data_IF_191849054828
#
_entry.id   IF_191849054828
#
_cell.length_a   1.000
_cell.length_b   1.000
_cell.length_c   1.000
_cell.angle_alpha   90.00
_cell.angle_beta   90.00
_cell.angle_gamma   90.00
#
_symmetry.space_group_name_H-M   'P 1'
#
loop_
_entity.id
_entity.type
_entity.pdbx_description
1 polymer ?
#
# COMPACT_ATOMS: atom_id res chain seq x y z
N UNK A 1 -8.12 17.76 10.53
CA UNK A 1 -8.86 16.68 10.14
C UNK A 1 -7.97 15.54 10.18
N UNK A 2 -8.45 13.77 10.12
CA UNK A 2 -8.08 13.25 9.72
C UNK A 2 -8.86 12.70 8.31
N UNK A 3 -8.12 12.55 7.43
CA UNK A 3 -8.99 12.40 5.81
C UNK A 3 -8.11 10.61 5.71
N UNK A 4 -9.40 9.92 5.17
CA UNK A 4 -9.19 8.13 5.30
C UNK A 4 -9.84 8.14 3.67
N UNK A 5 -8.96 7.03 3.21
CA UNK A 5 -9.43 6.61 1.69
C UNK A 5 -10.16 5.43 2.24
N UNK A 6 -10.91 4.83 1.57
CA UNK A 6 -12.02 3.63 1.91
C UNK A 6 -12.42 3.28 0.69
N UNK A 7 -11.32 1.51 0.65
CA UNK A 7 -11.82 0.94 -1.12
C UNK A 7 -13.52 0.65 -0.48
N UNK A 8 -14.43 1.21 -1.29
CA UNK A 8 -15.75 0.26 -1.48
C UNK A 8 -15.66 -1.45 -2.31
N UNK A 9 -16.25 -1.93 -1.73
CA UNK A 9 -16.10 -3.66 -1.90
C UNK A 9 -17.41 -3.68 -2.46
N UNK A 10 -18.09 -4.17 -3.07
CA UNK A 10 -19.05 -4.88 -3.85
C UNK A 10 -19.38 -6.51 -3.63
N UNK A 11 -20.46 -6.81 -3.30
CA UNK A 11 -20.90 -7.94 -3.42
C UNK A 11 -20.86 -8.27 -4.92
N UNK A 12 -20.27 -9.25 -5.69
CA UNK A 12 -20.75 -9.72 -7.32
C UNK A 12 -20.40 -11.41 -7.21
N UNK A 13 -20.83 -12.12 -6.07
CA UNK A 13 -21.03 -13.72 -6.52
C UNK A 13 -21.28 -14.02 -4.73
N UNK A 14 -21.47 -15.50 -4.46
CA UNK A 14 -21.69 -16.14 -3.67
C UNK A 14 -20.02 -16.68 -3.32
N UNK A 15 -19.83 -17.10 -2.23
CA UNK A 15 -18.42 -17.52 -1.47
C UNK A 15 -17.72 -16.45 -0.93
N UNK A 16 -16.66 -16.82 -0.26
CA UNK A 16 -15.85 -16.17 0.51
C UNK A 16 -15.17 -14.78 -0.60
N UNK A 17 -14.92 -15.07 -1.79
CA UNK A 17 -14.54 -14.37 -2.32
C UNK A 17 -14.86 -13.69 -3.65
N UNK A 18 -16.45 -13.90 -3.39
CA UNK A 18 -17.48 -13.20 -4.40
C UNK A 18 -17.60 -11.80 -4.04
N UNK A 19 -16.83 -10.63 -4.50
CA UNK A 19 -16.54 -9.29 -3.79
C UNK A 19 -15.66 -8.71 -4.91
N UNK A 20 -15.88 -7.75 -5.31
CA UNK A 20 -15.12 -6.80 -6.01
C UNK A 20 -14.84 -5.07 -5.86
N UNK A 21 -13.80 -4.67 -6.12
CA UNK A 21 -13.66 -3.19 -5.90
C UNK A 21 -14.45 -2.78 -7.02
N UNK A 22 -14.93 -1.21 -6.30
CA UNK A 22 -15.93 -0.48 -6.99
C UNK A 22 -15.01 0.93 -7.41
N UNK A 23 -14.39 1.32 -5.92
CA UNK A 23 -14.41 2.90 -5.85
C UNK A 23 -13.53 2.95 -5.00
N UNK A 24 -12.55 3.87 -4.52
CA UNK A 24 -12.44 4.52 -3.55
C UNK A 24 -12.96 5.90 -2.87
N UNK A 25 -13.63 5.51 -1.61
CA UNK A 25 -14.19 7.20 -0.88
C UNK A 25 -13.12 7.51 0.22
N UNK A 26 -13.64 9.09 -0.09
CA UNK A 26 -12.68 9.92 0.94
C UNK A 26 -13.73 10.20 1.97
N UNK A 27 -13.09 9.56 3.15
CA UNK A 27 -13.96 10.26 4.39
C UNK A 27 -13.35 10.76 5.78
N UNK A 28 -14.00 11.70 5.77
CA UNK A 28 -13.01 12.59 6.47
C UNK A 28 -13.68 13.27 8.04
N UNK A 29 -13.12 12.75 9.20
CA UNK A 29 -13.29 13.10 10.27
C UNK A 29 -12.35 14.14 11.32
N UNK A 30 -13.64 14.59 11.68
CA UNK A 30 -12.77 15.58 13.40
C UNK A 30 -11.67 14.91 14.33
N UNK A 31 -10.96 16.09 14.85
CA UNK A 31 -9.96 15.44 15.45
C UNK A 31 -10.58 16.23 16.95
N UNK A 32 -10.26 15.89 18.12
CA UNK A 32 -9.38 14.69 18.67
C UNK A 32 -10.72 13.69 18.54
N UNK A 33 -12.09 13.94 18.30
CA UNK A 33 -12.92 12.96 18.40
C UNK A 33 -13.47 11.73 17.49
N UNK A 34 -13.14 11.83 16.44
CA UNK A 34 -12.95 11.49 15.42
C UNK A 34 -14.31 11.24 14.70
N UNK A 35 -15.48 12.51 14.96
CA UNK A 35 -16.84 12.64 13.91
C UNK A 35 -16.65 12.49 12.49
N UNK A 36 -17.35 11.53 11.85
CA UNK A 36 -17.48 11.44 10.76
C UNK A 36 -18.39 13.03 10.42
N UNK A 37 -16.95 13.77 9.56
CA UNK A 37 -17.54 15.32 8.83
C UNK A 37 -18.78 14.59 7.20
N UNK A 38 -17.59 14.09 6.89
CA UNK A 38 -17.85 13.86 5.06
C UNK A 38 -17.58 12.47 4.77
N UNK A 39 -18.25 12.19 3.64
CA UNK A 39 -18.13 10.79 3.13
C UNK A 39 -18.28 10.96 1.21
N UNK A 40 -17.21 11.27 0.82
CA UNK A 40 -17.55 11.60 -0.50
C UNK A 40 -16.56 10.23 -1.89
N UNK A 41 -17.64 10.09 -2.63
CA UNK A 41 -16.63 9.05 -3.58
C UNK A 41 -16.19 10.27 -4.44
N UNK A 42 -14.70 9.38 -4.29
CA UNK A 42 -13.68 10.24 -4.71
C UNK A 42 -13.33 10.05 -6.14
N UNK A 43 -13.04 8.59 -6.44
CA UNK A 43 -12.63 8.26 -7.90
C UNK A 43 -13.39 7.21 -8.17
N UNK A 44 -14.33 7.26 -9.42
CA UNK A 44 -15.09 5.64 -10.12
C UNK A 44 -14.08 5.46 -11.21
N UNK A 45 -12.92 4.55 -10.59
CA UNK A 45 -12.45 3.91 -11.20
C UNK A 45 -12.31 2.45 -10.76
N UNK A 46 -13.22 1.33 -11.20
CA UNK A 46 -13.44 -0.11 -11.30
C UNK A 46 -11.50 -0.92 -11.41
N UNK A 47 -10.86 -0.21 -12.30
CA UNK A 47 -9.56 -0.37 -12.51
C UNK A 47 -8.26 -0.33 -11.68
N UNK A 48 -8.38 0.92 -10.53
CA UNK A 48 -7.57 1.10 -9.96
C UNK A 48 -8.02 0.99 -8.63
N UNK A 49 -7.66 0.25 -7.65
CA UNK A 49 -7.76 0.26 -6.25
C UNK A 49 -6.65 1.53 -5.68
N UNK A 50 -7.10 3.03 -5.47
CA UNK A 50 -6.19 4.05 -5.21
C UNK A 50 -6.31 3.91 -3.14
N UNK A 51 -5.15 4.07 -2.87
CA UNK A 51 -5.12 4.04 -0.74
C UNK A 51 -3.91 3.29 -0.49
N UNK A 52 -3.22 2.28 -1.17
CA UNK A 52 -2.47 1.35 -0.92
C UNK A 52 -1.35 2.13 -0.02
N UNK A 53 -0.73 3.10 -0.20
CA UNK A 53 -0.36 3.82 0.77
C UNK A 53 -0.51 5.24 0.23
N UNK A 54 -0.13 6.48 1.15
CA UNK A 54 -0.25 7.92 1.18
C UNK A 54 1.68 8.15 1.30
N UNK A 55 2.11 9.53 1.03
CA UNK A 55 2.63 9.47 0.97
C UNK A 55 2.89 11.26 0.92
N UNK A 56 3.19 12.41 1.84
CA UNK A 56 3.72 13.74 2.08
C UNK A 56 4.75 13.78 1.83
N UNK A 57 4.81 14.62 0.63
CA UNK A 57 6.15 15.42 0.32
C UNK A 57 5.37 16.91 0.92
N UNK A 58 6.36 17.58 0.49
CA UNK A 58 6.88 19.02 0.05
C UNK A 58 5.36 20.11 0.02
N UNK A 59 5.01 19.64 -1.14
CA UNK A 59 3.91 20.21 -2.33
C UNK A 59 2.58 19.02 -2.38
N UNK A 60 3.14 18.05 -2.38
CA UNK A 60 1.61 17.09 -2.77
C UNK A 60 1.92 16.36 -1.77
N UNK A 61 0.44 15.37 -1.32
CA UNK A 61 -0.18 13.72 -1.14
C UNK A 61 -0.01 12.82 -2.39
N UNK A 62 1.50 11.89 -2.45
CA UNK A 62 1.22 11.14 -3.42
C UNK A 62 0.22 9.96 -3.17
N UNK A 63 -0.62 9.39 -3.66
CA UNK A 63 -1.41 8.50 -3.62
C UNK A 63 -1.29 7.31 -4.37
N UNK A 64 -0.58 6.00 -3.81
CA UNK A 64 -0.62 4.95 -4.52
C UNK A 64 -1.92 4.16 -4.67
N UNK A 65 -1.83 3.31 -5.80
CA UNK A 65 -2.70 2.23 -5.68
C UNK A 65 -2.43 1.18 -7.03
N UNK A 66 -3.34 -0.23 -6.73
CA UNK A 66 -3.29 -0.97 -7.92
C UNK A 66 -4.23 -1.27 -8.43
N UNK A 67 -3.48 -2.37 -9.87
CA UNK A 67 -4.41 -3.17 -10.67
C UNK A 67 -4.17 -4.68 -10.39
N UNK A 68 -5.26 -5.71 -10.53
CA UNK A 68 -4.39 -6.73 -10.87
C UNK A 68 -4.89 -7.41 -11.49
N UNK A 69 -3.75 -7.93 -12.30
CA UNK A 69 -4.42 -8.78 -13.67
C UNK A 69 -3.45 -9.88 -13.43
N UNK A 70 -4.49 -11.37 -13.46
CA UNK A 70 -3.91 -12.70 -12.98
C UNK A 70 -3.69 -12.61 -11.86
N UNK A 71 -2.65 -13.11 -11.43
CA UNK A 71 -1.67 -13.31 -9.78
C UNK A 71 -0.85 -11.94 -9.94
N UNK A 72 -0.90 -11.46 -10.98
CA UNK A 72 0.25 -10.10 -10.86
C UNK A 72 -0.65 -8.47 -10.77
N UNK A 73 0.32 -7.88 -9.68
CA UNK A 73 -0.11 -6.14 -9.23
C UNK A 73 0.89 -5.38 -9.98
N UNK A 74 -0.09 -4.63 -10.25
CA UNK A 74 1.02 -3.23 -10.84
C UNK A 74 0.32 -1.88 -10.30
N UNK A 75 1.90 -0.99 -9.62
CA UNK A 75 1.74 -0.25 -8.76
C UNK A 75 1.20 1.51 -10.06
N UNK A 76 0.36 1.90 -9.13
CA UNK A 76 -0.31 3.34 -9.71
C UNK A 76 -0.23 4.55 -8.59
N UNK A 77 0.03 5.87 -9.62
CA UNK A 77 0.48 7.08 -8.64
C UNK A 77 -0.79 8.38 -9.03
N UNK A 78 -1.25 8.88 -8.18
CA UNK A 78 -1.78 10.06 -7.75
C UNK A 78 -1.35 10.91 -7.58
N UNK A 79 -1.73 11.86 -7.23
CA UNK A 79 -0.84 13.27 -6.26
C UNK A 79 -2.92 14.55 -6.01
N UNK A 80 -2.45 14.65 -5.30
CA UNK A 80 -3.28 15.84 -4.60
C UNK A 80 -1.98 16.99 -4.17
N UNK A 81 -2.54 18.47 -3.74
CA UNK A 81 -2.20 19.09 -3.33
C UNK A 81 -2.10 18.70 -1.82
N UNK A 82 -0.75 19.67 -1.27
CA UNK A 82 -0.23 18.88 0.08
C UNK A 82 -1.51 19.05 1.53
N UNK A 83 -1.60 18.20 2.02
CA UNK A 83 -2.56 17.46 2.68
C UNK A 83 -4.22 18.30 3.06
N UNK A 84 -4.63 18.15 1.48
CA UNK A 84 -5.54 18.33 1.17
C UNK A 84 -6.39 17.12 0.16
N UNK A 85 -6.66 15.94 0.48
CA UNK A 85 -7.35 15.02 -0.56
C UNK A 85 -8.36 15.12 -1.14
N UNK A 86 -8.96 16.71 -0.78
CA UNK A 86 -10.16 16.67 -1.39
C UNK A 86 -10.35 17.20 -2.49
N UNK A 87 -8.92 18.38 -2.50
CA UNK A 87 -8.63 18.80 -4.33
C UNK A 87 -8.27 17.33 -5.06
N UNK A 88 -8.19 18.06 -6.62
CA UNK A 88 -9.20 17.63 -7.34
C UNK A 88 -7.00 16.93 -7.90
N UNK A 89 -7.21 15.37 -7.84
CA UNK A 89 -6.27 14.42 -8.10
C UNK A 89 -5.89 14.57 -9.62
N UNK A 90 -4.09 14.35 -9.91
CA UNK A 90 -3.56 14.45 -10.64
C UNK A 90 -2.84 12.94 -11.09
N UNK A 91 -2.71 12.24 -12.42
CA UNK A 91 -2.09 11.21 -12.19
C UNK A 91 -1.13 11.36 -13.27
N UNK A 92 -0.26 10.08 -12.55
CA UNK A 92 0.60 10.17 -13.17
C UNK A 92 0.44 9.24 -15.06
N UNK A 93 0.66 9.73 -15.88
CA UNK A 93 0.83 8.84 -17.35
C UNK A 93 1.81 8.35 -18.21
N UNK A 94 3.19 8.30 -17.46
CA UNK A 94 4.46 7.87 -17.75
C UNK A 94 5.01 9.63 -18.25
N UNK A 95 4.68 10.39 -18.75
CA UNK A 95 5.64 11.24 -18.89
C UNK A 95 4.92 12.89 -18.63
N UNK A 96 4.24 13.21 -17.66
CA UNK A 96 3.73 13.79 -17.28
C UNK A 96 2.42 13.77 -16.36
N UNK A 97 1.80 14.54 -15.07
CA UNK A 97 0.47 14.65 -15.20
C UNK A 97 -0.30 15.38 -15.43
N UNK A 98 -1.58 14.66 -15.15
CA UNK A 98 -2.50 14.92 -15.94
C UNK A 98 -4.00 14.57 -14.88
N UNK A 99 -5.13 15.32 -15.40
CA UNK A 99 -6.26 15.56 -14.76
C UNK A 99 -7.08 14.07 -14.53
N UNK A 100 -7.06 13.49 -15.84
CA UNK A 100 -7.92 12.31 -16.41
C UNK A 100 -7.04 11.17 -15.74
N UNK A 101 -7.83 9.98 -14.83
CA UNK A 101 -7.19 8.74 -14.44
C UNK A 101 -6.47 8.05 -15.31
N UNK A 102 -5.26 7.57 -14.89
CA UNK A 102 -4.12 6.86 -15.93
C UNK A 102 -4.23 5.52 -15.48
N UNK A 103 -3.80 4.29 -16.63
CA UNK A 103 -3.75 3.42 -16.74
C UNK A 103 -2.26 3.03 -16.22
N UNK A 104 -0.98 3.97 -16.32
CA UNK A 104 -0.14 3.65 -16.22
C UNK A 104 0.44 3.19 -15.01
N UNK A 105 1.60 2.14 -15.53
CA UNK A 105 2.07 1.15 -14.51
C UNK A 105 3.60 1.81 -13.91
N UNK A 106 3.33 2.57 -12.41
CA UNK A 106 5.09 2.86 -12.43
C UNK A 106 5.64 1.52 -11.68
N UNK A 107 5.02 0.55 -11.58
CA UNK A 107 6.05 -0.69 -11.12
C UNK A 107 5.17 -1.84 -11.35
N UNK A 108 5.93 -3.17 -11.52
CA UNK A 108 5.12 -4.26 -11.06
C UNK A 108 5.77 -5.64 -9.94
N UNK A 109 4.75 -6.18 -9.62
CA UNK A 109 5.31 -6.93 -8.55
C UNK A 109 4.69 -6.70 -6.86
N UNK A 110 4.74 -5.84 -7.00
CA UNK A 110 3.62 -5.17 -5.88
C UNK A 110 2.78 -5.93 -4.93
N UNK A 111 2.88 -5.76 -3.43
CA UNK A 111 1.54 -6.78 -3.00
C UNK A 111 0.46 -5.55 -2.57
N UNK A 112 -0.64 -6.08 -2.15
CA UNK A 112 -1.93 -5.24 -2.15
C UNK A 112 -1.87 -4.46 -1.23
N UNK A 113 -0.78 -3.85 -0.29
CA UNK A 113 -0.74 -3.53 0.47
C UNK A 113 0.86 -3.01 0.16
N UNK A 114 1.64 -1.86 -0.08
CA UNK A 114 2.77 -1.78 0.12
C UNK A 114 3.45 -0.30 0.54
N UNK A 115 4.29 0.25 0.74
CA UNK A 115 4.68 1.08 1.26
C UNK A 115 5.57 2.30 0.49
N UNK A 116 5.21 3.42 0.04
CA UNK A 116 6.45 4.19 -0.63
C UNK A 116 6.92 5.74 0.64
N UNK A 117 8.09 5.60 0.67
CA UNK A 117 8.35 6.98 1.57
C UNK A 117 9.80 7.26 1.14
N UNK A 118 10.18 8.54 1.61
CA UNK A 118 10.71 9.48 1.49
C UNK A 118 12.46 9.48 2.06
N UNK A 119 13.40 9.37 2.22
CA UNK A 119 14.42 9.68 3.18
C UNK A 119 15.85 9.92 2.68
N UNK A 120 16.37 10.71 2.57
CA UNK A 120 17.88 11.69 2.49
C UNK A 120 17.84 11.63 0.57
N UNK A 121 16.86 12.64 0.41
CA UNK A 121 16.03 12.81 -1.49
C UNK A 121 16.14 12.11 -1.72
N UNK A 122 15.78 10.95 -1.23
CA UNK A 122 15.28 9.24 -2.13
C UNK A 122 14.04 8.82 -1.69
N UNK A 123 13.51 8.19 -2.86
CA UNK A 123 12.12 7.43 -3.03
C UNK A 123 12.43 6.09 -2.43
N UNK A 124 12.00 5.63 -1.80
CA UNK A 124 11.85 3.97 -0.96
C UNK A 124 10.44 3.22 -1.77
N UNK A 125 10.32 2.01 -2.01
CA UNK A 125 8.95 1.41 -2.54
C UNK A 125 9.86 -0.18 -1.89
N UNK A 126 8.56 -0.23 -0.01
CA UNK A 126 8.93 -1.62 -0.01
C UNK A 126 7.53 -2.61 -0.30
N UNK A 127 7.89 -3.29 -0.55
CA UNK A 127 6.36 -4.07 -0.69
C UNK A 127 6.95 -5.98 -0.35
N UNK A 128 6.09 -6.65 -0.13
CA UNK A 128 6.08 -8.25 0.51
C UNK A 128 5.85 -8.63 -1.05
N UNK A 129 6.79 -9.86 -1.10
CA UNK A 129 7.06 -10.66 -2.71
C UNK A 129 5.70 -11.29 -2.89
N UNK A 130 5.10 -11.05 -3.56
CA UNK A 130 3.74 -11.32 -4.56
C UNK A 130 3.38 -13.03 -4.11
N UNK A 131 2.43 -13.46 -4.80
CA UNK A 131 2.06 -14.69 -4.71
C UNK A 131 2.42 -15.68 -3.14
N UNK A 132 2.15 -14.54 -1.91
CA UNK A 132 2.70 -14.91 -0.60
C UNK A 132 4.38 -15.27 -0.64
N UNK A 133 5.15 -14.89 -0.82
CA UNK A 133 6.37 -15.39 -0.99
C UNK A 133 6.87 -14.53 0.59
N UNK A 134 7.98 -15.25 0.68
CA UNK A 134 8.63 -14.56 2.17
C UNK A 134 9.42 -13.56 1.97
N UNK A 135 9.68 -12.98 0.75
CA UNK A 135 10.59 -11.65 0.74
C UNK A 135 10.07 -10.48 1.13
N UNK A 136 10.89 -9.78 1.85
CA UNK A 136 10.40 -8.48 1.87
C UNK A 136 11.26 -7.29 0.99
N UNK A 137 10.79 -6.53 0.17
CA UNK A 137 11.55 -6.48 -0.89
C UNK A 137 11.59 -4.63 -0.56
N UNK A 138 12.57 -4.29 -0.64
CA UNK A 138 13.05 -2.59 -1.53
C UNK A 138 13.74 -2.14 -2.51
N UNK A 139 12.95 -0.94 -2.99
CA UNK A 139 13.73 -0.54 -4.24
C UNK A 139 13.69 1.01 -3.89
N UNK A 140 14.28 1.68 -4.58
CA UNK A 140 14.78 3.11 -4.85
C UNK A 140 14.61 3.82 -5.84
N UNK A 141 14.28 5.07 -5.97
CA UNK A 141 13.97 6.33 -7.25
C UNK A 141 14.66 7.22 -6.67
N UNK A 142 14.62 8.26 -7.65
CA UNK A 142 14.40 9.53 -7.22
C UNK A 142 13.69 10.41 -7.46
N UNK A 143 12.61 9.65 -8.09
CA UNK A 143 11.31 10.26 -7.77
C UNK A 143 10.05 9.51 -7.52
N UNK A 144 9.10 10.11 -6.54
CA UNK A 144 8.02 9.49 -6.15
C UNK A 144 6.99 8.22 -7.44
N UNK A 145 7.15 9.16 -8.47
CA UNK A 145 6.65 7.70 -9.74
C UNK A 145 7.82 6.83 -10.19
N UNK A 146 8.96 6.68 -9.76
CA UNK A 146 10.14 5.87 -10.05
C UNK A 146 11.00 6.59 -11.52
N UNK A 147 11.60 5.99 -12.05
CA UNK A 147 11.72 4.34 -12.24
C UNK A 147 12.07 3.86 -10.97
N UNK A 148 11.74 2.53 -10.24
CA UNK A 148 11.87 2.40 -9.11
C UNK A 148 12.82 0.63 -9.35
N UNK A 149 14.20 0.70 -8.74
CA UNK A 149 15.52 -0.14 -9.17
C UNK A 149 16.42 -0.43 -7.85
N UNK A 150 17.27 -0.83 -8.24
CA UNK A 150 18.12 -1.64 -7.24
C UNK A 150 17.61 -2.23 -5.82
N UNK A 151 16.37 -3.37 -6.57
CA UNK A 151 16.37 -4.37 -5.86
C UNK A 151 17.31 -4.83 -4.98
N UNK A 152 16.58 -5.16 -3.40
CA UNK A 152 16.97 -5.41 -2.38
C UNK A 152 16.02 -6.06 -1.07
N UNK A 153 16.25 -7.44 -1.32
CA UNK A 153 15.49 -8.25 -0.39
C UNK A 153 16.24 -8.09 0.93
N UNK A 154 15.47 -6.74 2.35
CA UNK A 154 15.99 -6.40 3.22
C UNK A 154 15.41 -7.30 4.32
N UNK A 155 14.37 -8.05 4.43
CA UNK A 155 14.04 -9.51 5.22
C UNK A 155 13.50 -10.57 4.70
N UNK A 156 13.52 -11.72 5.06
CA UNK A 156 12.71 -12.73 4.96
C UNK A 156 11.87 -13.47 6.21
N UNK A 157 10.43 -13.18 5.88
CA UNK A 157 9.56 -13.89 7.11
C UNK A 157 9.59 -15.70 7.23
N UNK A 158 10.09 -16.10 8.35
CA UNK A 158 10.63 -17.28 8.93
C UNK A 158 9.27 -17.84 8.79
N UNK A 159 8.04 -17.57 9.01
CA UNK A 159 7.08 -17.70 9.35
C UNK A 159 6.13 -18.49 7.70
N UNK A 160 6.99 -18.29 7.00
CA UNK A 160 6.03 -18.43 5.72
C UNK A 160 6.89 -19.67 5.79
N UNK A 161 5.79 -21.44 5.41
CA UNK A 161 6.20 -22.08 5.59
C UNK A 161 5.06 -23.46 6.01
N UNK A 162 4.86 -24.28 4.85
CA UNK A 162 3.70 -24.79 4.74
C UNK A 162 2.12 -24.29 4.66
N UNK A 163 1.14 -24.25 5.28
CA UNK A 163 -0.04 -23.50 4.74
C UNK A 163 0.21 -22.04 5.59
N UNK A 164 1.09 -21.77 5.84
CA UNK A 164 1.37 -20.67 7.07
C UNK A 164 1.96 -19.40 5.82
N UNK A 165 1.59 -18.61 5.72
CA UNK A 165 2.10 -17.29 4.55
C UNK A 165 2.15 -16.20 5.45
N UNK A 166 3.27 -14.95 4.74
CA UNK A 166 2.82 -13.67 5.27
C UNK A 166 2.53 -12.83 3.80
N UNK A 167 2.10 -11.58 4.51
CA UNK A 167 1.94 -10.81 3.71
C UNK A 167 1.64 -8.88 4.08
N UNK A 168 1.31 -8.76 3.06
CA UNK A 168 1.06 -6.74 3.74
C UNK A 168 2.53 -6.47 4.25
N UNK A 169 3.64 -6.51 4.33
CA UNK A 169 4.82 -5.54 4.52
C UNK A 169 4.78 -3.72 4.34
N UNK A 170 4.87 -3.49 5.78
CA UNK A 170 4.35 -2.11 5.52
C UNK A 170 5.47 -1.44 6.64
N UNK A 171 5.80 -0.68 6.13
CA UNK A 171 7.38 0.54 6.79
C UNK A 171 6.53 1.23 7.81
N UNK A 172 7.35 1.90 8.94
CA UNK A 172 6.57 2.82 9.54
C UNK A 172 7.92 3.98 9.83
N UNK A 173 7.65 4.83 9.01
CA UNK A 173 8.32 6.35 8.96
C UNK A 173 9.05 7.03 10.11
N UNK A 174 7.83 7.23 10.94
CA UNK A 174 7.47 7.75 12.29
C UNK A 174 8.38 7.82 13.41
N UNK A 175 8.60 5.66 13.31
CA UNK A 175 8.99 4.81 13.99
C UNK A 175 10.42 4.64 13.86
N UNK A 176 10.76 4.99 12.77
CA UNK A 176 12.25 4.08 12.12
C UNK A 176 13.17 5.82 11.86
N UNK A 177 14.66 5.01 11.96
CA UNK A 177 15.38 6.03 11.80
C UNK A 177 16.83 6.35 10.44
N UNK A 178 17.53 7.28 10.26
CA UNK A 178 18.29 7.09 9.14
C UNK A 178 19.06 5.18 9.14
N UNK A 179 19.22 4.60 9.87
CA UNK A 179 19.94 3.52 10.00
C UNK A 179 18.98 2.34 10.12
N UNK A 180 18.32 2.24 10.93
CA UNK A 180 17.06 1.38 11.17
C UNK A 180 15.85 1.64 10.23
N UNK A 181 15.28 0.83 9.78
CA UNK A 181 13.77 0.80 9.34
C UNK A 181 12.67 0.09 10.55
N UNK A 182 12.17 0.13 10.68
CA UNK A 182 10.68 -0.69 11.16
C UNK A 182 9.71 -0.94 10.05
N UNK A 183 9.72 -2.04 10.18
CA UNK A 183 8.62 -2.72 9.64
C UNK A 183 7.62 -3.54 10.02
N UNK A 184 6.25 -3.66 9.60
CA UNK A 184 5.17 -4.29 10.27
C UNK A 184 5.25 -5.74 9.16
N UNK A 185 4.18 -6.81 9.49
CA UNK A 185 4.21 -8.04 8.80
C UNK A 185 3.30 -8.48 8.63
N UNK A 186 1.71 -9.10 8.34
CA UNK A 186 1.15 -10.25 8.77
C UNK A 186 1.31 -11.50 8.31
N UNK A 187 1.01 -12.01 9.80
CA UNK A 187 0.53 -13.92 9.40
C UNK A 187 -0.80 -14.22 9.23
N UNK A 188 -0.57 -15.06 8.26
CA UNK A 188 -2.05 -16.01 7.94
C UNK A 188 -1.75 -17.52 7.53
N UNK A 189 -2.31 -17.96 7.83
CA UNK A 189 -2.60 -19.82 7.05
C UNK A 189 -3.61 -19.97 6.15
N UNK A 190 -3.70 -20.86 5.03
CA UNK A 190 -4.78 -21.09 4.52
C UNK A 190 -5.44 -22.29 4.66
N UNK A 191 -5.03 -23.17 6.53
CA UNK A 191 -5.76 -23.95 7.06
C UNK A 191 -6.67 -22.62 8.48
N UNK A 192 -7.75 -22.40 8.02
CA UNK A 192 -8.44 -21.39 8.44
C UNK A 192 -8.95 -21.69 10.18
N UNK A 193 -8.96 -23.17 9.91
CA UNK A 193 -9.31 -23.46 11.57
C UNK A 193 -8.25 -23.59 12.21
N UNK A 194 -7.22 -23.55 11.73
CA UNK A 194 -5.58 -23.33 12.84
C UNK A 194 -5.38 -21.81 13.79
N UNK A 195 -6.05 -20.91 12.90
CA UNK A 195 -6.15 -19.83 13.26
C UNK A 195 -6.71 -19.56 15.31
N UNK A 196 -7.77 -20.61 15.08
CA UNK A 196 -8.86 -20.37 16.37
C UNK A 196 -7.63 -21.05 17.44
N UNK A 197 -6.96 -22.42 16.72
CA UNK A 197 -5.76 -23.04 17.91
C UNK A 197 -4.72 -22.56 18.48
N UNK A 198 -4.51 -21.61 17.21
CA UNK A 198 -2.59 -20.75 17.88
C UNK A 198 -3.49 -19.44 16.82
N UNK A 199 -3.60 -18.05 18.04
CA UNK A 199 -3.49 -16.84 17.38
C UNK A 199 -2.39 -16.03 17.06
N UNK A 200 -1.21 -16.50 17.46
CA UNK A 200 -0.61 -16.17 16.92
C UNK A 200 0.62 -16.43 15.28
N UNK A 201 -0.57 -17.16 14.95
CA UNK A 201 -1.08 -17.09 13.05
C UNK A 201 -1.74 -16.07 12.22
N UNK A 202 -2.15 -15.12 13.39
CA UNK A 202 -3.10 -14.03 12.62
C UNK A 202 -2.81 -12.38 13.66
N UNK A 203 -1.56 -12.44 13.93
CA UNK A 203 -0.91 -11.54 14.73
C UNK A 203 0.10 -10.46 13.49
N UNK A 204 0.09 -9.50 13.90
CA UNK A 204 1.35 -8.63 13.03
C UNK A 204 2.72 -8.87 13.92
N UNK A 205 3.44 -9.04 12.90
CA UNK A 205 5.25 -9.10 13.60
C UNK A 205 5.61 -7.41 12.90
N UNK A 206 6.45 -6.95 14.06
CA UNK A 206 7.22 -6.34 14.20
C UNK A 206 8.89 -6.47 14.12
N UNK A 207 9.19 -5.72 12.55
CA UNK A 207 10.99 -5.99 12.78
C UNK A 207 11.85 -4.61 12.87
N UNK A 208 13.09 -4.74 12.86
CA UNK A 208 13.74 -3.54 12.96
C UNK A 208 14.72 -4.12 11.66
N UNK A 209 15.25 -3.85 10.79
CA UNK A 209 16.06 -3.93 9.76
C UNK A 209 17.11 -2.96 10.15
N UNK A 210 18.49 -3.03 10.00
CA UNK A 210 19.56 -2.31 10.19
C UNK A 210 20.57 -2.14 8.89
N UNK A 211 21.12 -1.49 8.57
CA UNK A 211 21.90 -0.87 7.36
C UNK A 211 21.09 -1.39 6.36
N UNK A 212 19.89 -0.71 6.09
CA UNK A 212 19.24 -0.72 4.98
C UNK A 212 19.02 -0.35 3.76
N UNK A 213 20.26 0.78 3.77
CA UNK A 213 20.25 1.50 2.40
C UNK A 213 21.33 1.44 1.71
#
# INVERSE_FOLDING_TARGET
ELHMLLAHMQRVGEGMWGFAYKQVDLAIFSLPDLTLKSLTMKIPSPEISYGSTLMEDTDYTYIYGITTVGYNKYAHVARAPGGDLRAVWEFYNGSEWVSEPSTYRIHDGVSDQFSVFKKNDKYYLLTHQIIFGKEIQLFESDFPMGPWHSKKTVYCTPETDGDVFTYNAFVHPELSTNDELIISYNINSFDFWSLFDNADLYRPKFIKVENWQ
#
